data_IF_955989509177
#
_entry.id   IF_955989509177
#
_cell.length_a   1.000
_cell.length_b   1.000
_cell.length_c   1.000
_cell.angle_alpha   90.00
_cell.angle_beta   90.00
_cell.angle_gamma   90.00
#
_symmetry.space_group_name_H-M   'P 1'
#
loop_
_entity.id
_entity.type
_entity.pdbx_description
1 polymer ?
#
# COMPACT_ATOMS: atom_id res chain seq x y z
N UNK A 1 -27.56 25.91 61.69
CA UNK A 1 -28.66 25.02 61.51
C UNK A 1 -29.12 25.61 59.84
N UNK A 2 -29.25 24.31 59.67
CA UNK A 2 -29.44 24.05 58.10
C UNK A 2 -31.10 24.41 57.66
N UNK A 3 -31.75 24.69 56.21
CA UNK A 3 -32.59 24.12 55.25
C UNK A 3 -32.70 25.18 54.84
N UNK A 4 -32.16 24.46 53.31
CA UNK A 4 -32.97 23.68 52.31
C UNK A 4 -34.04 23.75 51.92
N UNK A 5 -33.97 24.02 49.92
CA UNK A 5 -35.26 23.39 49.52
C UNK A 5 -36.29 24.73 48.77
N UNK A 6 -35.86 24.41 47.48
CA UNK A 6 -36.66 24.81 46.44
C UNK A 6 -37.62 25.46 45.99
N UNK A 7 -37.27 26.50 44.59
CA UNK A 7 -38.59 27.20 44.06
C UNK A 7 -38.54 26.49 42.57
N UNK A 8 -39.40 25.93 41.95
CA UNK A 8 -40.44 25.98 40.64
C UNK A 8 -41.21 27.13 40.11
N UNK A 9 -41.26 28.02 39.51
CA UNK A 9 -42.35 28.26 38.73
C UNK A 9 -42.18 28.38 37.10
N UNK A 10 -43.21 28.37 36.66
CA UNK A 10 -43.68 27.98 35.15
C UNK A 10 -44.21 29.16 34.38
N UNK A 11 -44.40 29.38 33.48
CA UNK A 11 -45.52 29.98 32.70
C UNK A 11 -45.66 31.39 32.68
N UNK A 12 -45.64 32.03 31.16
CA UNK A 12 -46.14 32.13 30.16
C UNK A 12 -45.88 32.88 28.79
N UNK A 13 -46.13 32.21 27.91
CA UNK A 13 -46.44 32.94 26.66
C UNK A 13 -46.33 34.43 26.09
N UNK A 14 -45.17 34.23 25.32
CA UNK A 14 -46.45 35.22 24.16
C UNK A 14 -45.02 34.97 22.11
N UNK A 15 -46.53 34.88 21.24
CA UNK A 15 -46.04 34.53 19.97
C UNK A 15 -47.10 36.03 19.51
N UNK A 16 -46.82 35.99 18.20
CA UNK A 16 -45.80 35.61 16.48
C UNK A 16 -45.65 37.14 16.40
N UNK A 17 -45.00 36.85 14.97
CA UNK A 17 -44.55 38.11 14.06
C UNK A 17 -43.64 38.46 13.95
N UNK A 18 -42.51 38.53 13.19
CA UNK A 18 -42.60 39.01 11.79
C UNK A 18 -40.77 38.69 11.06
N UNK A 19 -40.60 37.94 9.51
CA UNK A 19 -39.64 37.61 8.80
C UNK A 19 -38.92 38.15 8.69
N UNK A 20 -37.45 37.78 8.01
CA UNK A 20 -37.33 38.49 7.13
C UNK A 20 -37.17 37.16 6.20
N UNK A 21 -37.04 36.83 4.77
CA UNK A 21 -36.12 36.10 3.65
C UNK A 21 -35.51 35.92 3.74
N UNK A 22 -34.67 34.58 3.32
CA UNK A 22 -33.59 34.55 2.45
C UNK A 22 -33.24 32.72 2.75
N UNK A 23 -33.25 32.09 1.58
CA UNK A 23 -32.00 31.31 0.69
C UNK A 23 -32.49 29.66 1.60
N UNK A 24 -33.62 28.82 1.49
CA UNK A 24 -33.71 27.33 1.46
C UNK A 24 -32.55 27.20 0.95
N UNK A 25 -31.51 26.62 1.14
CA UNK A 25 -30.64 25.04 0.94
C UNK A 25 -31.12 24.45 -0.53
N UNK A 26 -30.13 24.42 -0.90
CA UNK A 26 -29.78 23.50 -2.41
C UNK A 26 -27.95 23.14 -2.91
N UNK A 27 -27.98 22.50 -1.10
CA UNK A 27 -26.55 22.28 -1.16
C UNK A 27 -26.67 21.02 -2.43
N UNK A 28 -26.01 21.15 -3.77
CA UNK A 28 -25.69 20.36 -4.35
C UNK A 28 -24.56 19.13 -3.76
N UNK A 29 -25.40 17.47 -4.16
CA UNK A 29 -24.47 17.05 -3.97
C UNK A 29 -22.95 16.82 -4.90
N UNK A 30 -21.61 17.63 -4.33
CA UNK A 30 -20.31 17.35 -5.34
C UNK A 30 -20.48 15.75 -5.13
N UNK A 31 -20.90 14.98 -6.15
CA UNK A 31 -20.48 13.73 -6.45
C UNK A 31 -18.84 13.53 -6.29
N UNK A 32 -17.89 13.14 -5.65
CA UNK A 32 -16.41 13.26 -6.10
C UNK A 32 -16.49 11.69 -5.90
N UNK A 33 -16.64 11.70 -7.51
CA UNK A 33 -16.27 10.48 -8.74
C UNK A 33 -14.90 10.20 -8.02
N UNK A 34 -14.13 9.32 -7.28
CA UNK A 34 -12.79 8.53 -7.26
C UNK A 34 -12.82 7.84 -8.32
N UNK A 35 -12.62 8.49 -9.45
CA UNK A 35 -12.33 7.71 -10.73
C UNK A 35 -10.45 7.20 -10.84
N UNK A 36 -10.98 5.92 -10.34
CA UNK A 36 -9.36 4.85 -10.43
C UNK A 36 -8.85 5.46 -11.67
N UNK A 37 -7.70 5.97 -11.56
CA UNK A 37 -6.78 5.82 -12.70
C UNK A 37 -7.06 5.57 -13.62
N UNK A 38 -6.95 5.25 -14.72
CA UNK A 38 -7.44 4.42 -16.26
C UNK A 38 -6.79 3.37 -16.54
N UNK A 39 -5.62 3.35 -16.03
CA UNK A 39 -4.30 1.78 -15.99
C UNK A 39 -4.62 1.12 -14.63
N UNK A 40 -5.73 0.98 -14.01
CA UNK A 40 -5.90 0.13 -12.74
C UNK A 40 -7.56 -0.33 -13.34
N UNK A 41 -8.72 0.62 -14.24
CA UNK A 41 -9.64 0.18 -14.71
C UNK A 41 -10.30 -1.12 -15.38
N UNK A 42 -8.58 -0.69 -16.81
CA UNK A 42 -8.29 -1.46 -17.79
C UNK A 42 -8.40 -3.27 -17.26
N UNK A 43 -7.74 -3.29 -15.84
CA UNK A 43 -7.60 -4.50 -15.06
C UNK A 43 -8.85 -5.71 -14.19
N UNK A 44 -9.47 -4.77 -13.68
CA UNK A 44 -10.96 -5.12 -13.09
C UNK A 44 -11.85 -6.41 -13.95
N UNK A 45 -11.58 -5.50 -15.68
CA UNK A 45 -11.96 -7.15 -16.81
C UNK A 45 -11.24 -7.44 -17.39
N UNK A 46 -10.32 -7.82 -16.75
CA UNK A 46 -9.37 -8.51 -17.37
C UNK A 46 -9.16 -10.00 -17.27
N UNK A 47 -10.07 -10.28 -16.55
CA UNK A 47 -10.00 -11.74 -15.78
C UNK A 47 -10.58 -12.85 -16.88
N UNK A 48 -9.49 -13.63 -17.45
CA UNK A 48 -9.87 -14.82 -18.26
C UNK A 48 -10.27 -14.07 -19.68
N UNK A 49 -9.17 -14.35 -20.72
CA UNK A 49 -8.80 -14.60 -22.39
C UNK A 49 -7.45 -14.66 -22.45
N UNK A 50 -6.66 -15.88 -22.32
CA UNK A 50 -5.25 -15.52 -22.95
C UNK A 50 -5.40 -16.81 -24.29
N UNK A 51 -5.84 -16.95 -25.22
CA UNK A 51 -5.28 -18.34 -26.16
C UNK A 51 -4.24 -18.88 -25.95
N UNK A 52 -4.28 -20.53 -25.85
CA UNK A 52 -3.20 -21.62 -25.59
C UNK A 52 -2.31 -21.41 -26.36
N UNK A 53 -0.88 -20.39 -25.47
CA UNK A 53 0.47 -21.36 -26.40
C UNK A 53 0.68 -22.69 -26.14
N UNK A 54 0.99 -23.26 -27.33
CA UNK A 54 1.65 -24.92 -27.25
C UNK A 54 2.67 -24.74 -26.80
N UNK A 55 3.44 -25.09 -26.09
CA UNK A 55 4.23 -24.91 -25.20
C UNK A 55 5.05 -24.84 -23.80
N UNK A 56 3.89 -24.04 -22.75
CA UNK A 56 4.17 -23.33 -22.01
C UNK A 56 4.30 -24.64 -21.03
N UNK A 57 5.34 -25.04 -20.22
CA UNK A 57 5.26 -25.51 -18.98
C UNK A 57 4.60 -25.17 -17.78
N UNK A 58 3.66 -26.04 -17.47
CA UNK A 58 2.11 -25.55 -16.29
C UNK A 58 2.58 -24.71 -15.80
N UNK A 59 1.96 -23.38 -15.29
CA UNK A 59 2.73 -22.72 -14.45
C UNK A 59 2.18 -23.46 -12.90
N UNK A 60 3.22 -23.28 -11.67
CA UNK A 60 3.13 -23.94 -10.82
C UNK A 60 2.14 -23.41 -10.31
N UNK A 61 1.06 -24.45 -9.61
CA UNK A 61 -0.54 -23.92 -9.02
C UNK A 61 0.07 -23.05 -7.75
N UNK A 62 -0.39 -21.96 -7.46
CA UNK A 62 -0.39 -21.43 -5.58
C UNK A 62 -1.39 -20.76 -5.51
N UNK A 63 -1.07 -20.03 -4.51
CA UNK A 63 -2.36 -19.81 -4.27
C UNK A 63 -1.68 -18.26 -3.04
N UNK A 64 -2.47 -16.88 -2.95
CA UNK A 64 -2.07 -16.11 -2.50
C UNK A 64 -2.60 -15.81 -1.28
N UNK A 65 -1.97 -15.38 0.11
CA UNK A 65 -2.63 -15.12 1.30
C UNK A 65 -2.30 -14.18 2.21
N UNK A 66 -3.11 -13.48 2.93
CA UNK A 66 -2.48 -12.35 3.93
C UNK A 66 -1.31 -13.52 4.67
N UNK A 67 -0.28 -12.66 4.98
CA UNK A 67 0.77 -13.54 6.07
C UNK A 67 0.49 -13.52 7.43
N UNK A 68 0.45 -14.78 7.85
CA UNK A 68 0.40 -15.00 9.29
C UNK A 68 1.93 -14.55 10.06
N UNK A 69 1.43 -15.34 11.65
CA UNK A 69 2.64 -15.09 12.52
C UNK A 69 3.36 -16.03 12.48
N UNK A 70 2.69 -17.13 11.65
CA UNK A 70 3.29 -18.94 11.18
C UNK A 70 4.18 -18.55 9.69
N UNK A 71 4.37 -17.60 9.40
CA UNK A 71 4.99 -17.80 8.03
C UNK A 71 6.47 -17.02 8.17
N UNK A 72 6.56 -16.47 9.54
CA UNK A 72 7.60 -15.72 9.68
C UNK A 72 9.22 -16.48 9.45
N UNK A 73 8.99 -17.56 9.69
CA UNK A 73 10.38 -17.94 9.70
C UNK A 73 10.35 -18.75 8.00
N UNK A 74 9.40 -19.32 7.68
CA UNK A 74 9.36 -19.37 6.15
C UNK A 74 9.27 -18.70 5.00
N UNK A 75 9.08 -17.11 5.50
CA UNK A 75 9.76 -16.23 4.87
C UNK A 75 10.99 -15.62 4.67
N UNK A 76 11.41 -15.72 5.83
CA UNK A 76 12.79 -15.13 6.17
C UNK A 76 14.06 -16.19 5.59
N UNK A 77 13.67 -17.61 5.77
CA UNK A 77 14.04 -18.40 5.02
C UNK A 77 14.17 -18.49 3.33
N UNK A 78 12.62 -17.81 3.11
CA UNK A 78 12.78 -17.16 1.27
C UNK A 78 14.38 -16.72 1.04
N UNK A 79 13.73 -15.62 2.16
CA UNK A 79 14.37 -14.33 1.75
C UNK A 79 15.97 -14.72 1.77
N UNK A 80 16.42 -15.41 2.48
CA UNK A 80 17.91 -15.37 2.49
C UNK A 80 18.30 -16.71 1.87
N UNK A 81 17.19 -17.59 1.01
CA UNK A 81 17.60 -17.96 -0.54
C UNK A 81 17.49 -17.10 -1.94
N UNK A 82 16.67 -16.23 -1.56
CA UNK A 82 16.08 -15.36 -3.10
C UNK A 82 16.74 -14.27 -3.59
N UNK A 83 16.96 -13.86 -2.16
CA UNK A 83 17.97 -12.29 -2.53
C UNK A 83 19.65 -12.51 -2.04
N UNK A 84 20.03 -11.36 -2.68
CA UNK A 84 21.69 -11.10 -2.33
C UNK A 84 22.25 -10.69 -0.99
N UNK A 85 23.39 -11.97 -0.86
CA UNK A 85 23.86 -11.38 0.14
C UNK A 85 24.51 -10.13 0.56
N UNK A 86 23.92 -9.48 2.36
CA UNK A 86 24.00 -8.22 2.82
C UNK A 86 22.68 -7.38 1.77
N UNK A 87 21.12 -8.18 1.90
CA UNK A 87 20.23 -7.85 1.70
C UNK A 87 19.49 -6.61 2.72
N UNK A 88 20.05 -6.57 4.30
CA UNK A 88 19.83 -5.96 4.95
C UNK A 88 20.99 -4.29 5.16
N UNK A 89 21.35 -4.30 4.50
CA UNK A 89 22.16 -3.19 3.91
C UNK A 89 21.62 -2.28 3.31
N UNK A 90 20.39 -2.58 2.29
CA UNK A 90 20.23 -2.00 1.55
C UNK A 90 19.39 -0.97 2.18
N UNK A 91 19.16 0.59 1.16
CA UNK A 91 18.14 1.81 1.68
C UNK A 91 16.81 1.49 2.23
N UNK A 92 16.25 0.65 1.63
CA UNK A 92 14.89 0.35 1.17
C UNK A 92 14.96 -0.43 2.93
N UNK A 93 15.46 -1.55 3.47
CA UNK A 93 15.82 -1.99 4.22
C UNK A 93 16.30 -1.25 5.79
N UNK A 94 16.87 -0.28 5.60
CA UNK A 94 17.24 0.59 6.96
C UNK A 94 16.52 1.71 6.36
N UNK A 95 15.65 2.26 5.80
CA UNK A 95 14.17 3.03 5.61
C UNK A 95 12.80 2.28 6.78
N UNK A 96 12.39 0.74 6.57
CA UNK A 96 11.39 0.11 7.19
C UNK A 96 12.17 -0.33 8.31
N UNK A 97 13.67 -0.12 9.47
CA UNK A 97 13.56 -0.28 10.80
C UNK A 97 13.07 0.18 11.14
N UNK A 98 12.51 -0.61 12.80
CA UNK A 98 11.73 -0.61 13.55
C UNK A 98 10.39 -0.38 13.42
N UNK A 99 9.98 -0.74 12.39
CA UNK A 99 8.69 -0.77 11.55
C UNK A 99 7.64 -1.85 11.52
N UNK A 100 6.83 -1.44 11.08
CA UNK A 100 5.84 -2.39 10.87
C UNK A 100 4.95 -2.31 9.64
N UNK A 101 4.96 -3.57 8.87
CA UNK A 101 4.35 -3.52 7.29
C UNK A 101 3.23 -3.07 7.80
N UNK A 102 2.33 -2.07 6.62
CA UNK A 102 1.29 -1.58 6.37
C UNK A 102 0.09 -2.40 6.50
N UNK A 103 -1.07 -1.80 7.07
CA UNK A 103 -1.84 -3.00 6.99
C UNK A 103 -2.69 -3.61 6.37
N UNK A 104 -2.84 -4.92 6.33
CA UNK A 104 -3.89 -5.54 5.08
C UNK A 104 -2.55 -5.63 3.67
N UNK A 105 -1.31 -5.18 3.94
CA UNK A 105 -0.34 -5.14 2.88
C UNK A 105 0.91 -6.20 3.14
N UNK A 106 0.62 -7.29 3.63
CA UNK A 106 1.45 -8.50 3.55
C UNK A 106 0.95 -9.57 3.28
N UNK A 107 2.08 -10.01 2.25
CA UNK A 107 1.29 -11.70 1.47
C UNK A 107 2.53 -12.53 0.89
N UNK A 108 2.21 -13.74 1.10
CA UNK A 108 2.67 -14.88 0.98
C UNK A 108 2.15 -15.91 -0.42
N UNK A 109 2.70 -16.37 -1.18
CA UNK A 109 2.50 -17.26 -2.35
C UNK A 109 2.40 -18.90 -1.36
N UNK A 110 2.06 -19.44 -1.54
CA UNK A 110 1.79 -20.79 -0.81
C UNK A 110 1.79 -22.10 -2.25
N UNK A 111 2.73 -22.80 -2.34
CA UNK A 111 1.47 -23.72 -3.26
C UNK A 111 1.24 -24.80 -3.12
N UNK A 112 0.92 -26.34 -3.19
CA UNK A 112 -0.01 -27.33 -2.90
C UNK A 112 -0.02 -27.86 -1.96
N UNK A 113 1.73 -27.88 -1.36
CA UNK A 113 2.08 -28.29 -0.10
C UNK A 113 1.97 -27.67 0.72
N UNK A 114 1.82 -26.19 1.03
CA UNK A 114 1.49 -25.57 2.19
C UNK A 114 2.93 -24.91 2.08
N UNK A 115 4.06 -24.74 1.57
CA UNK A 115 5.19 -24.35 1.27
C UNK A 115 5.03 -22.87 1.04
N UNK A 116 5.51 -21.71 1.49
CA UNK A 116 6.01 -20.76 1.27
C UNK A 116 6.97 -19.98 0.24
N UNK A 117 6.89 -19.93 -0.96
CA UNK A 117 7.78 -20.21 -2.23
C UNK A 117 7.41 -18.59 -3.02
N UNK A 118 6.55 -17.64 -2.38
CA UNK A 118 6.74 -16.14 -2.59
C UNK A 118 6.16 -15.20 -1.55
N UNK A 119 6.64 -14.15 -1.62
CA UNK A 119 6.12 -12.85 -0.58
C UNK A 119 6.06 -11.74 -1.07
N UNK A 120 5.29 -11.15 -1.27
CA UNK A 120 5.59 -9.24 -1.28
C UNK A 120 5.16 -8.50 -0.04
N UNK A 121 5.60 -7.47 0.24
CA UNK A 121 5.22 -6.60 1.54
C UNK A 121 5.36 -5.17 1.11
N UNK A 122 4.52 -4.11 1.66
CA UNK A 122 4.27 -2.71 1.87
C UNK A 122 4.83 -1.81 3.15
N UNK A 123 4.92 -1.07 2.90
CA UNK A 123 5.63 -0.11 3.88
C UNK A 123 5.28 1.23 4.12
N UNK A 124 4.67 1.59 5.14
CA UNK A 124 3.89 3.20 5.00
C UNK A 124 5.44 4.09 5.06
N UNK A 125 5.16 5.17 3.63
CA UNK A 125 6.34 6.15 3.89
C UNK A 125 5.41 7.45 3.46
N UNK A 126 6.58 8.31 3.41
CA UNK A 126 5.73 9.88 2.95
C UNK A 126 7.20 10.41 1.97
N UNK A 127 6.40 11.02 0.46
CA UNK A 127 7.08 11.42 0.01
C UNK A 127 8.06 12.90 0.11
N UNK A 128 9.08 12.78 1.04
CA UNK A 128 9.73 13.73 1.36
C UNK A 128 8.86 14.12 2.57
N UNK A 129 9.79 15.89 3.67
CA UNK A 129 9.22 15.94 4.64
C UNK A 129 7.70 16.34 4.53
N UNK A 130 6.48 16.36 5.23
CA UNK A 130 5.42 16.67 4.93
C UNK A 130 4.74 16.52 3.31
N UNK A 131 5.44 15.55 2.53
CA UNK A 131 5.06 15.18 1.60
C UNK A 131 3.55 14.50 1.64
N UNK A 132 3.03 14.19 0.60
CA UNK A 132 2.14 12.80 0.50
C UNK A 132 2.15 11.61 0.45
N UNK A 133 0.71 11.10 1.40
CA UNK A 133 1.34 9.42 2.21
C UNK A 133 1.08 8.27 0.53
N UNK A 134 2.55 7.34 0.68
CA UNK A 134 2.37 6.87 -0.21
C UNK A 134 3.11 5.35 0.71
N UNK A 135 3.25 3.85 -0.22
CA UNK A 135 3.54 2.85 0.14
C UNK A 135 5.34 2.55 -0.31
N UNK A 136 5.98 2.38 0.26
CA UNK A 136 7.59 1.19 -0.22
C UNK A 136 7.17 -0.07 -0.20
N UNK A 137 6.96 -0.46 -1.50
CA UNK A 137 7.06 -2.00 -1.78
C UNK A 137 8.29 -2.58 -1.79
N UNK A 138 8.71 -3.52 -0.60
CA UNK A 138 9.63 -4.24 -0.76
C UNK A 138 9.92 -5.15 0.50
N UNK A 139 10.35 -6.71 0.81
CA UNK A 139 10.64 -7.46 -0.14
C UNK A 139 9.87 -7.80 -1.43
N UNK A 140 9.79 -8.08 -2.64
CA UNK A 140 9.37 -9.11 -3.34
C UNK A 140 10.02 -10.09 -3.67
N UNK A 141 9.60 -11.62 -3.30
CA UNK A 141 10.66 -12.31 -3.33
C UNK A 141 10.44 -13.85 -3.72
N UNK A 142 10.66 -14.79 -4.57
CA UNK A 142 9.74 -15.85 -5.14
C UNK A 142 11.36 -17.01 -4.83
N UNK A 143 10.84 -18.21 -4.96
CA UNK A 143 11.71 -19.19 -4.44
C UNK A 143 12.58 -19.25 -5.88
N UNK A 144 13.72 -19.37 -6.02
CA UNK A 144 14.52 -19.36 -7.23
C UNK A 144 14.59 -20.18 -8.09
N UNK A 145 13.88 -21.52 -8.07
CA UNK A 145 13.35 -22.27 -8.70
C UNK A 145 12.11 -22.70 -9.44
N UNK A 146 11.21 -21.59 -8.94
CA UNK A 146 9.97 -21.50 -9.45
C UNK A 146 10.05 -20.16 -9.79
N UNK A 147 11.43 -19.15 -9.82
CA UNK A 147 11.72 -18.04 -10.78
C UNK A 147 10.89 -18.15 -12.36
N UNK A 148 10.20 -16.85 -13.15
CA UNK A 148 9.62 -16.71 -14.70
C UNK A 148 8.39 -17.61 -14.04
N UNK A 149 7.92 -18.59 -13.29
CA UNK A 149 6.30 -19.04 -13.18
C UNK A 149 5.04 -18.11 -12.76
N UNK A 150 5.84 -16.89 -13.05
CA UNK A 150 4.33 -15.88 -12.44
C UNK A 150 4.17 -15.41 -11.18
N UNK A 151 4.59 -16.47 -10.21
CA UNK A 151 4.03 -16.45 -8.72
C UNK A 151 4.64 -14.66 -8.50
N UNK A 152 6.01 -14.23 -8.62
CA UNK A 152 5.98 -12.79 -8.71
C UNK A 152 4.87 -11.65 -9.65
N UNK A 153 4.36 -12.28 -10.24
CA UNK A 153 3.75 -11.08 -11.55
C UNK A 153 2.40 -11.08 -10.37
N UNK A 154 1.62 -12.12 -10.34
CA UNK A 154 0.42 -12.41 -9.32
C UNK A 154 0.75 -11.92 -7.96
N UNK A 155 1.70 -11.55 -7.30
CA UNK A 155 2.35 -11.28 -5.67
C UNK A 155 2.18 -9.42 -6.37
N UNK A 156 2.81 -9.06 -7.64
CA UNK A 156 2.75 -7.75 -7.65
C UNK A 156 1.33 -7.38 -7.69
N UNK A 157 0.56 -7.63 -8.85
CA UNK A 157 -0.51 -7.42 -8.91
C UNK A 157 -1.76 -7.64 -7.51
N UNK A 158 -1.22 -8.53 -6.73
CA UNK A 158 -2.22 -8.84 -5.74
C UNK A 158 -2.39 -7.37 -4.72
N UNK A 159 -0.86 -7.00 -4.59
CA UNK A 159 -0.25 -6.02 -3.96
C UNK A 159 -1.48 -4.85 -4.20
N UNK A 160 -0.70 -4.21 -5.45
CA UNK A 160 -0.66 -3.12 -6.69
C UNK A 160 -2.40 -3.54 -6.13
N UNK A 161 -3.42 -4.16 -6.45
CA UNK A 161 -5.00 -3.74 -6.52
C UNK A 161 -5.36 -3.89 -5.02
N UNK A 162 -4.64 -4.54 -3.86
CA UNK A 162 -5.25 -4.22 -2.67
C UNK A 162 -5.10 -2.94 -1.97
N UNK A 163 -3.80 -2.20 -2.41
CA UNK A 163 -3.32 -0.61 -2.00
C UNK A 163 -3.93 -0.19 -2.81
N UNK A 164 -4.48 -0.21 -3.77
CA UNK A 164 -5.66 0.75 -4.53
C UNK A 164 -6.93 0.59 -4.00
N UNK A 165 -7.36 -0.67 -3.50
CA UNK A 165 -8.66 -1.00 -2.73
C UNK A 165 -8.67 0.14 -1.19
N UNK A 166 -7.60 -0.40 -0.43
CA UNK A 166 -7.16 0.41 0.77
C UNK A 166 -7.24 1.67 0.47
N UNK A 167 -7.24 2.10 -0.41
CA UNK A 167 -7.43 4.02 -0.89
C UNK A 167 -5.86 4.94 -1.13
N UNK A 168 -4.36 3.73 -0.78
CA UNK A 168 -3.70 4.52 -1.06
C UNK A 168 -2.96 5.36 -2.20
N UNK A 169 -2.31 6.31 -2.15
CA UNK A 169 -2.20 7.01 -3.61
C UNK A 169 -1.02 6.71 -4.42
N UNK A 170 0.02 6.10 -3.76
CA UNK A 170 1.24 5.97 -4.72
C UNK A 170 2.24 4.80 -3.83
N UNK A 171 2.51 3.66 -4.64
CA UNK A 171 3.81 3.00 -4.71
C UNK A 171 5.14 3.36 -4.90
N UNK A 172 6.43 2.86 -4.40
CA UNK A 172 7.72 3.07 -4.68
C UNK A 172 8.42 2.25 -4.51
N UNK A 173 9.29 1.91 -5.11
CA UNK A 173 10.69 0.68 -4.94
C UNK A 173 11.68 1.16 -5.55
N UNK A 174 12.76 0.36 -5.22
CA UNK A 174 14.07 0.49 -5.94
C UNK A 174 14.37 -0.79 -7.09
N UNK A 175 14.21 -0.99 -8.10
CA UNK A 175 14.13 -2.05 -8.70
C UNK A 175 14.54 -1.79 -10.19
N UNK A 176 14.21 -3.19 -11.23
CA UNK A 176 14.82 -2.99 -12.47
C UNK A 176 13.39 -2.70 -13.20
N UNK A 177 13.54 -1.95 -14.40
CA UNK A 177 12.67 -0.71 -14.92
C UNK A 177 11.82 -1.81 -16.03
N UNK A 178 12.74 -2.30 -16.56
CA UNK A 178 12.05 -3.06 -17.68
C UNK A 178 11.44 -4.46 -16.99
N UNK A 179 11.87 -4.67 -15.65
CA UNK A 179 10.82 -6.10 -15.14
C UNK A 179 9.45 -5.30 -14.28
N UNK A 180 9.56 -4.23 -13.75
CA UNK A 180 8.58 -3.27 -13.35
C UNK A 180 7.63 -2.64 -13.86
N UNK A 181 7.87 -1.87 -15.02
CA UNK A 181 7.74 -1.48 -15.76
C UNK A 181 6.13 -2.38 -16.50
N UNK A 182 5.97 -3.32 -16.84
CA UNK A 182 4.77 -4.28 -17.11
C UNK A 182 3.63 -4.02 -16.06
N UNK A 183 3.66 -3.35 -15.15
CA UNK A 183 2.80 -3.21 -13.75
C UNK A 183 2.76 -1.48 -13.45
N UNK A 184 3.21 -0.54 -14.91
CA UNK A 184 3.21 0.90 -14.60
C UNK A 184 3.92 1.56 -14.04
N UNK A 185 5.06 0.88 -13.12
CA UNK A 185 6.11 1.34 -12.39
C UNK A 185 6.70 2.53 -13.55
N UNK A 186 7.03 3.68 -13.31
CA UNK A 186 8.19 4.27 -14.17
C UNK A 186 9.26 5.44 -13.01
N UNK A 187 10.10 5.85 -13.90
CA UNK A 187 11.05 6.94 -13.19
C UNK A 187 10.98 8.48 -13.38
N UNK A 188 9.74 8.48 -14.27
CA UNK A 188 9.36 9.84 -15.26
C UNK A 188 9.13 11.13 -14.07
N UNK A 189 8.20 10.19 -12.77
CA UNK A 189 7.83 11.59 -11.65
C UNK A 189 8.96 10.83 -10.23
N UNK A 190 10.05 10.59 -10.66
CA UNK A 190 10.15 10.20 -9.45
C UNK A 190 12.09 11.55 -9.06
N UNK A 191 11.66 12.47 -10.17
CA UNK A 191 13.16 12.93 -10.55
C UNK A 191 13.67 14.07 -9.36
N UNK A 192 12.45 14.09 -8.34
CA UNK A 192 12.39 15.24 -7.26
C UNK A 192 12.27 14.27 -5.45
N UNK A 193 12.45 12.86 -5.98
CA UNK A 193 12.42 12.32 -4.72
C UNK A 193 14.05 11.65 -4.48
N UNK A 194 14.15 11.15 -3.24
CA UNK A 194 15.33 10.38 -3.22
C UNK A 194 14.97 9.35 -1.98
N UNK A 195 15.82 8.06 -2.67
CA UNK A 195 16.13 7.18 -1.14
C UNK A 195 17.26 7.65 0.10
N UNK A 196 17.06 7.27 1.37
CA UNK A 196 18.04 7.48 2.10
C UNK A 196 19.31 6.64 1.74
N UNK A 197 20.41 7.00 1.96
CA UNK A 197 21.33 6.16 1.86
C UNK A 197 21.94 6.10 0.27
N UNK A 198 22.66 5.02 -0.24
CA UNK A 198 23.06 4.91 -1.89
C UNK A 198 22.33 4.21 -2.00
N UNK A 199 21.62 4.65 -3.70
CA UNK A 199 21.17 3.66 -4.66
C UNK A 199 21.21 4.55 -6.29
N UNK A 200 20.72 3.50 -6.99
CA UNK A 200 21.13 4.08 -8.45
C UNK A 200 19.72 5.03 -8.50
N UNK A 201 19.98 6.11 -9.11
CA UNK A 201 18.16 7.32 -8.94
C UNK A 201 17.91 6.77 -9.90
N UNK A 202 18.13 6.05 -11.38
CA UNK A 202 17.23 5.59 -12.18
C UNK A 202 16.66 4.20 -11.99
N UNK A 203 16.90 3.53 -10.99
CA UNK A 203 16.10 2.33 -10.35
C UNK A 203 14.70 2.85 -8.85
N UNK A 204 14.71 4.28 -8.64
CA UNK A 204 13.66 4.54 -8.50
C UNK A 204 12.54 5.00 -8.94
N UNK A 205 11.52 3.45 -8.96
CA UNK A 205 10.24 3.37 -9.61
C UNK A 205 9.42 3.86 -8.78
N UNK A 206 7.72 4.69 -9.39
CA UNK A 206 7.02 4.73 -8.56
C UNK A 206 5.96 4.26 -10.11
N UNK A 207 4.52 4.05 -8.95
CA UNK A 207 3.09 3.87 -9.19
C UNK A 207 1.99 5.16 -8.57
N UNK A 208 1.32 5.83 -9.34
CA UNK A 208 0.74 6.37 -8.94
C UNK A 208 -0.77 5.22 -8.84
N UNK A 209 -1.28 5.71 -8.02
CA UNK A 209 -3.17 4.79 -8.02
C UNK A 209 -3.74 6.08 -7.51
N UNK A 210 -3.40 6.96 -7.17
CA UNK A 210 -4.38 8.39 -7.54
C UNK A 210 -3.65 9.40 -8.25
N UNK A 211 -4.58 9.78 -9.36
CA UNK A 211 -3.81 10.82 -9.80
C UNK A 211 -3.02 11.85 -9.85
N UNK A 212 -2.03 12.47 -9.48
CA UNK A 212 -1.47 14.17 -8.95
C UNK A 212 -0.91 14.03 -7.53
N UNK A 213 -1.01 12.55 -6.91
CA UNK A 213 -0.11 12.22 -5.99
C UNK A 213 1.12 12.47 -5.38
N UNK A 214 2.14 11.86 -6.80
CA UNK A 214 3.27 12.26 -6.74
C UNK A 214 4.22 13.83 -7.06
N UNK A 215 3.17 14.49 -7.78
CA UNK A 215 3.16 15.84 -7.94
C UNK A 215 3.81 16.83 -6.49
N UNK A 216 3.09 16.42 -5.58
CA UNK A 216 3.46 17.15 -4.00
C UNK A 216 4.93 16.41 -3.38
N UNK A 217 5.25 15.30 -4.01
CA UNK A 217 6.37 14.73 -3.68
C UNK A 217 8.10 15.71 -3.48
N UNK A 218 8.87 15.90 -3.08
CA UNK A 218 9.76 16.22 -2.98
C UNK A 218 11.29 16.01 -1.80
N UNK A 219 11.96 15.16 -2.16
CA UNK A 219 12.96 14.96 -1.46
C UNK A 219 13.32 13.82 -0.95
N UNK A 220 13.89 13.46 0.40
CA UNK A 220 14.03 11.95 0.96
C UNK A 220 12.91 11.63 1.19
N UNK A 221 12.51 10.45 1.01
CA UNK A 221 11.47 9.42 1.28
C UNK A 221 12.08 9.02 2.77
N UNK A 222 10.13 9.49 3.34
CA UNK A 222 10.50 8.94 4.68
C UNK A 222 10.09 7.99 5.27
N UNK A 223 10.29 7.09 6.45
CA UNK A 223 9.74 6.39 6.85
C UNK A 223 8.38 6.75 7.68
N UNK A 224 7.00 6.02 7.51
CA UNK A 224 5.76 6.37 7.98
C UNK A 224 5.32 5.57 8.81
N UNK A 225 3.96 5.24 9.51
CA UNK A 225 3.16 3.92 9.70
C UNK A 225 3.67 3.49 11.05
N UNK A 226 3.17 2.29 11.65
CA UNK A 226 3.25 1.98 12.72
C UNK A 226 4.76 1.15 13.04
N UNK A 227 5.12 2.00 14.42
CA UNK A 227 6.38 1.14 15.03
C UNK A 227 6.46 -0.62 15.72
N UNK A 228 7.36 -0.84 15.38
CA UNK A 228 7.19 -2.47 16.41
C UNK A 228 7.27 -1.54 18.00
N UNK A 229 6.53 -2.45 18.74
CA UNK A 229 6.98 -2.04 20.03
C UNK A 229 7.58 -2.87 20.69
N UNK A 230 8.56 -2.21 21.92
CA UNK A 230 9.64 -3.19 22.26
C UNK A 230 8.89 -4.58 23.08
N UNK A 231 7.49 -4.68 23.49
CA UNK A 231 6.74 -5.83 23.92
C UNK A 231 6.05 -6.87 22.81
N UNK A 232 6.60 -6.54 21.20
CA UNK A 232 6.33 -7.50 20.26
C UNK A 232 7.26 -8.74 20.13
N UNK A 233 8.69 -8.86 21.28
CA UNK A 233 9.33 -9.30 21.01
C UNK A 233 9.12 -10.44 22.12
N UNK A 234 8.36 -10.71 23.02
CA UNK A 234 8.33 -11.39 24.35
C UNK A 234 6.75 -12.30 23.91
N UNK A 235 6.59 -13.34 22.58
CA UNK A 235 5.82 -13.84 22.67
C UNK A 235 6.34 -14.91 21.34
#
# INVERSE_FOLDING_TARGET
MEYLIKSAVAATEIAPSSGPSDELFSAGEKSFSTALAPSLALWAQAGSRGAPDEGAAQAPAFVILAEGAADVEAREALLDRAMVPKRRKKSSEKLRRGRRPSEGLVFVARDPSGAVVGTVRLWDVTLGEGGPAALLLGPLAVEPDLKSGGIGSALMRHAVAEAARLGHGAILLVGDAPYYGRFGFSADRTGSLAMPGPYERHRLLALELKEGVLDGGKGTIKAAGRKVKALDFVA
#
